data_IF_441415482807
#
_entry.id   IF_441415482807
#
_cell.length_a   1.000
_cell.length_b   1.000
_cell.length_c   1.000
_cell.angle_alpha   90.00
_cell.angle_beta   90.00
_cell.angle_gamma   90.00
#
_symmetry.space_group_name_H-M   'P 1'
#
loop_
_entity.id
_entity.type
_entity.pdbx_description
1 polymer ?
#
# COMPACT_ATOMS: atom_id res chain seq x y z
N UNK A 1 2.29 -11.41 16.95
CA UNK A 1 2.37 -11.23 15.49
C UNK A 1 2.67 -9.15 15.72
N UNK A 2 3.41 -8.53 14.49
CA UNK A 2 3.87 -7.73 14.77
C UNK A 2 2.77 -6.81 13.87
N UNK A 3 2.37 -5.67 14.08
CA UNK A 3 1.68 -4.81 13.17
C UNK A 3 2.61 -3.59 12.79
N UNK A 4 2.08 -2.96 11.20
CA UNK A 4 2.52 -1.77 11.45
C UNK A 4 1.61 -0.71 12.12
N UNK A 5 1.99 0.27 12.30
CA UNK A 5 1.44 1.06 13.17
C UNK A 5 1.76 2.66 11.96
N UNK A 6 0.52 2.84 12.15
CA UNK A 6 0.72 3.96 11.16
C UNK A 6 -0.33 4.88 11.15
N UNK A 7 -0.53 6.49 10.94
CA UNK A 7 -1.97 7.16 11.70
C UNK A 7 -3.31 7.38 10.86
N UNK A 8 -2.93 6.59 9.47
CA UNK A 8 -4.12 6.19 8.11
C UNK A 8 -3.91 4.70 7.89
N UNK A 9 -3.63 4.00 8.98
CA UNK A 9 -3.61 2.44 8.87
C UNK A 9 -4.47 2.09 9.63
N UNK A 10 -5.25 1.44 9.54
CA UNK A 10 -6.18 0.45 11.07
C UNK A 10 -5.29 -0.15 11.46
N UNK A 11 -4.91 0.28 13.01
CA UNK A 11 -4.33 -0.67 14.07
C UNK A 11 -4.89 -2.67 13.75
N UNK A 12 -3.88 -3.31 13.96
CA UNK A 12 -3.82 -4.75 14.19
C UNK A 12 -4.46 -5.22 12.56
N UNK A 13 -4.37 -4.66 11.03
CA UNK A 13 -4.65 -4.62 10.02
C UNK A 13 -3.91 -5.27 9.09
N UNK A 14 -2.75 -5.01 9.23
CA UNK A 14 -1.58 -4.63 8.43
C UNK A 14 0.06 -5.52 9.27
N UNK A 15 0.13 -7.09 9.06
CA UNK A 15 1.15 -7.30 9.41
C UNK A 15 2.22 -6.86 8.82
N UNK A 16 3.69 -6.81 9.86
CA UNK A 16 4.49 -6.19 9.85
C UNK A 16 5.41 -6.77 9.08
N UNK A 17 5.45 -6.85 7.99
CA UNK A 17 6.88 -7.52 6.88
C UNK A 17 7.46 -6.79 6.15
N UNK A 18 8.59 -6.92 5.97
CA UNK A 18 10.01 -5.72 5.79
C UNK A 18 10.41 -6.07 4.36
N UNK A 19 9.90 -7.12 3.85
CA UNK A 19 9.92 -7.01 2.09
C UNK A 19 9.04 -6.17 1.74
N UNK A 20 7.66 -6.48 2.23
CA UNK A 20 6.43 -4.85 2.14
C UNK A 20 7.36 -3.65 2.21
N UNK A 21 7.65 -3.69 3.73
CA UNK A 21 8.08 -2.39 3.93
C UNK A 21 9.20 -1.70 3.07
N UNK A 22 10.28 -2.30 3.37
CA UNK A 22 11.29 -1.72 1.77
C UNK A 22 11.00 -1.69 0.64
N UNK A 23 9.82 -2.62 0.08
CA UNK A 23 9.16 -1.69 -1.73
C UNK A 23 8.55 -0.66 -1.06
N UNK A 24 7.75 -0.45 -0.07
CA UNK A 24 7.16 1.16 -0.28
C UNK A 24 8.07 1.80 0.00
N UNK A 25 9.40 1.59 0.94
CA UNK A 25 10.09 3.21 0.88
C UNK A 25 10.74 3.14 -0.44
N UNK A 26 10.84 2.32 -1.05
CA UNK A 26 11.98 2.11 -2.34
C UNK A 26 10.57 3.27 -3.68
N UNK A 27 9.28 2.91 -3.45
CA UNK A 27 8.58 3.27 -3.65
C UNK A 27 8.01 5.09 -3.50
N UNK A 28 7.87 5.35 -2.50
CA UNK A 28 8.25 6.85 -1.89
C UNK A 28 9.64 7.12 -2.43
N UNK A 29 10.12 6.84 -2.64
CA UNK A 29 11.96 8.23 -3.50
C UNK A 29 11.39 7.81 -4.50
N UNK A 30 10.67 6.80 -4.98
CA UNK A 30 11.06 7.03 -7.08
C UNK A 30 10.02 6.47 -7.63
N UNK A 31 9.48 6.31 -8.85
CA UNK A 31 8.25 6.12 -9.69
C UNK A 31 8.95 4.20 -9.92
N UNK A 32 8.17 3.33 -9.38
CA UNK A 32 8.63 2.00 -8.75
C UNK A 32 7.10 1.62 -9.59
N UNK A 33 7.93 -0.02 -10.37
CA UNK A 33 7.03 -0.96 -11.17
C UNK A 33 7.59 -2.21 -10.14
N UNK A 34 6.24 -2.93 -9.59
CA UNK A 34 6.48 -4.02 -8.40
C UNK A 34 6.34 -4.75 -8.88
N UNK A 35 7.27 -5.96 -8.96
CA UNK A 35 6.73 -7.30 -9.66
C UNK A 35 7.06 -8.58 -8.56
N UNK A 36 5.73 -8.87 -7.65
CA UNK A 36 5.33 -9.82 -6.74
C UNK A 36 4.56 -10.79 -7.58
N UNK A 37 4.40 -12.22 -7.07
CA UNK A 37 3.66 -13.04 -7.01
C UNK A 37 1.86 -12.56 -6.17
N UNK A 38 0.67 -13.11 -7.16
CA UNK A 38 0.06 -12.56 -6.15
C UNK A 38 0.10 -13.17 -5.17
N UNK A 39 -0.72 -12.82 -3.52
CA UNK A 39 -0.89 -13.55 -2.48
C UNK A 39 0.15 -12.60 -1.66
N UNK A 40 1.39 -12.60 -1.80
CA UNK A 40 2.59 -11.39 -1.10
C UNK A 40 2.22 -10.65 -0.78
N UNK A 41 1.09 -9.83 -1.07
CA UNK A 41 0.51 -8.18 -0.50
C UNK A 41 0.75 -6.94 -1.42
N UNK A 42 0.33 -7.07 -2.75
CA UNK A 42 1.10 -5.85 -3.66
C UNK A 42 0.12 -4.66 -3.02
N UNK A 43 -1.51 -5.20 -3.09
CA UNK A 43 -1.92 -4.05 -2.67
C UNK A 43 -1.68 -3.29 -0.64
N UNK A 44 -1.21 -4.73 -0.29
CA UNK A 44 -0.51 -3.78 0.75
C UNK A 44 0.86 -2.89 0.85
N UNK A 45 1.25 -3.30 0.03
CA UNK A 45 2.40 -2.54 -0.75
C UNK A 45 2.05 -1.21 -1.07
N UNK A 46 0.77 -1.21 -1.41
CA UNK A 46 0.37 0.03 -2.30
C UNK A 46 -0.04 0.87 -0.89
N UNK A 47 -0.54 0.56 -0.12
CA UNK A 47 -1.40 0.79 0.78
C UNK A 47 -0.27 1.51 1.89
N UNK A 48 0.54 1.32 1.95
CA UNK A 48 1.58 1.44 3.06
C UNK A 48 2.53 2.78 1.93
N UNK A 49 2.11 2.82 0.67
CA UNK A 49 2.79 4.14 -0.24
C UNK A 49 1.75 5.31 0.08
N UNK A 50 0.56 5.23 -0.16
CA UNK A 50 -0.67 5.56 -0.03
C UNK A 50 -0.30 6.35 1.43
N UNK A 51 -0.76 5.58 2.06
CA UNK A 51 -0.61 6.31 3.84
C UNK A 51 0.52 6.90 4.16
N UNK A 52 1.26 6.51 3.66
CA UNK A 52 2.68 7.53 3.77
C UNK A 52 2.80 8.91 3.03
N UNK A 53 2.37 8.58 1.60
CA UNK A 53 2.34 10.21 0.84
C UNK A 53 1.07 11.09 1.28
N UNK A 54 -0.27 10.86 1.45
CA UNK A 54 -1.16 11.35 2.64
C UNK A 54 -0.20 11.76 3.92
N UNK A 55 0.21 11.74 4.59
CA UNK A 55 1.04 11.82 5.77
C UNK A 55 1.66 12.86 5.68
N UNK A 56 2.82 13.13 4.37
CA UNK A 56 3.48 13.75 4.48
C UNK A 56 3.39 15.14 3.20
N UNK A 57 2.51 14.84 2.47
CA UNK A 57 1.66 15.62 1.24
C UNK A 57 0.76 16.34 1.62
N UNK A 58 -0.20 17.08 0.93
CA UNK A 58 -1.36 17.36 0.75
C UNK A 58 -1.49 16.63 -0.80
N UNK A 59 -2.67 15.97 -0.94
CA UNK A 59 -3.29 15.52 -2.05
C UNK A 59 -4.07 14.58 -2.38
N UNK A 60 -4.29 14.38 -3.45
CA UNK A 60 -5.10 12.97 -3.67
C UNK A 60 -4.29 11.66 -4.38
N UNK A 61 -5.11 11.01 -3.92
CA UNK A 61 -4.43 9.20 -4.66
C UNK A 61 -5.60 8.91 -5.42
N UNK A 62 -5.19 8.24 -6.71
CA UNK A 62 -5.96 7.71 -7.91
C UNK A 62 -5.70 6.32 -7.89
N UNK A 63 -6.59 5.23 -7.49
CA UNK A 63 -6.37 4.25 -7.85
C UNK A 63 -6.91 3.57 -8.73
N UNK A 64 -6.14 2.98 -9.87
CA UNK A 64 -6.62 2.20 -10.85
C UNK A 64 -6.60 0.48 -11.15
N UNK A 65 -7.62 0.07 -11.55
CA UNK A 65 -7.53 -1.41 -11.96
C UNK A 65 -8.36 -1.64 -13.16
N UNK A 66 -8.04 -2.95 -14.08
CA UNK A 66 -8.45 -3.37 -15.20
C UNK A 66 -10.34 -3.14 -15.57
N UNK A 67 -10.99 -3.83 -14.54
CA UNK A 67 -12.12 -4.09 -14.50
C UNK A 67 -13.13 -3.80 -12.80
N UNK A 68 -14.41 -3.44 -13.45
CA UNK A 68 -14.90 -3.00 -12.18
C UNK A 68 -14.78 -3.80 -11.20
N UNK A 69 -15.23 -4.62 -11.24
CA UNK A 69 -15.18 -6.24 -10.08
C UNK A 69 -13.76 -6.01 -9.08
N UNK A 70 -12.69 -5.42 -9.66
CA UNK A 70 -11.55 -5.52 -9.16
C UNK A 70 -11.18 -4.03 -8.43
N UNK A 71 -12.13 -3.24 -8.92
CA UNK A 71 -12.22 -1.40 -8.47
C UNK A 71 -12.58 -1.49 -7.51
N UNK A 72 -14.09 -2.31 -7.18
CA UNK A 72 -15.05 -2.51 -5.58
C UNK A 72 -14.30 -3.25 -4.58
N UNK A 73 -13.16 -4.33 -5.53
CA UNK A 73 -12.37 -4.87 -4.58
C UNK A 73 -11.63 -4.12 -3.69
N UNK A 74 -11.13 -3.27 -4.39
CA UNK A 74 -10.06 -2.50 -3.84
C UNK A 74 -10.43 -1.38 -2.82
N UNK A 75 -12.06 -0.83 -3.10
CA UNK A 75 -12.97 0.34 -2.55
C UNK A 75 -13.47 -0.69 -0.99
N UNK A 76 -13.54 -1.20 -0.80
CA UNK A 76 -13.94 -1.98 0.22
C UNK A 76 -13.22 -2.46 1.60
#
# INVERSE_FOLDING_TARGET
MEFVNHPLIKDGTLERRLYQIAIATNALIKNTLVIIPTGLGKTTIAALVIASRLLNEEGRVLFLAPTRPLVEQHAS
#
